data_IF_195391330678
#
_entry.id   IF_195391330678
#
_cell.length_a   1.000
_cell.length_b   1.000
_cell.length_c   1.000
_cell.angle_alpha   90.00
_cell.angle_beta   90.00
_cell.angle_gamma   90.00
#
_symmetry.space_group_name_H-M   'P 1'
#
loop_
_entity.id
_entity.type
_entity.pdbx_description
1 polymer ?
#
# COMPACT_ATOMS: atom_id res chain seq x y z
N UNK A 1 -15.61 -14.40 26.84
CA UNK A 1 -14.50 -12.75 27.34
C UNK A 1 -14.47 -11.54 25.93
N UNK A 2 -16.02 -12.08 24.99
CA UNK A 2 -16.50 -11.18 24.28
C UNK A 2 -16.90 -10.46 24.03
N UNK A 3 -18.17 -10.51 25.03
CA UNK A 3 -19.50 -9.56 25.14
C UNK A 3 -19.15 -8.31 25.82
N UNK A 4 -17.67 -7.76 26.35
CA UNK A 4 -17.77 -6.27 26.87
C UNK A 4 -16.94 -5.41 26.12
N UNK A 5 -16.47 -6.22 24.98
CA UNK A 5 -15.19 -4.95 24.41
C UNK A 5 -16.32 -4.25 23.20
N UNK A 6 -17.75 -4.81 22.81
CA UNK A 6 -18.84 -4.15 22.25
C UNK A 6 -20.07 -3.28 22.63
N UNK A 7 -19.83 -3.44 24.16
CA UNK A 7 -21.06 -2.58 25.07
C UNK A 7 -20.05 -1.20 25.01
N UNK A 8 -18.85 -1.30 25.92
CA UNK A 8 -17.96 -0.19 25.78
C UNK A 8 -17.79 0.80 24.43
N UNK A 9 -18.05 0.25 23.40
CA UNK A 9 -17.82 1.41 22.08
C UNK A 9 -19.38 1.78 21.86
N UNK A 10 -20.65 0.80 22.17
CA UNK A 10 -21.93 2.03 22.68
C UNK A 10 -21.98 2.64 23.34
N UNK A 11 -21.83 2.59 24.96
CA UNK A 11 -21.39 3.62 25.57
C UNK A 11 -20.88 4.73 25.33
N UNK A 12 -20.33 5.45 24.44
CA UNK A 12 -19.49 6.33 23.84
C UNK A 12 -19.88 7.07 22.61
N UNK A 13 -21.15 6.21 22.12
CA UNK A 13 -22.06 7.09 20.87
C UNK A 13 -22.96 7.35 21.45
N UNK A 14 -24.05 7.48 22.92
CA UNK A 14 -24.95 8.37 22.99
C UNK A 14 -24.87 9.52 23.71
N UNK A 15 -23.20 9.98 23.86
CA UNK A 15 -23.33 11.28 24.51
C UNK A 15 -22.52 12.41 22.85
N UNK A 16 -22.66 12.35 21.64
CA UNK A 16 -22.92 13.92 21.33
C UNK A 16 -21.99 14.84 20.76
N UNK A 17 -20.32 13.88 21.13
CA UNK A 17 -18.94 14.64 20.06
C UNK A 17 -19.43 13.39 18.85
N UNK A 18 -18.85 13.98 17.80
CA UNK A 18 -18.29 13.05 16.83
C UNK A 18 -19.24 12.58 15.98
N UNK A 19 -20.15 13.38 14.82
CA UNK A 19 -20.55 12.66 14.08
C UNK A 19 -19.82 13.00 12.79
N UNK A 20 -18.84 14.07 12.80
CA UNK A 20 -17.94 13.72 11.43
C UNK A 20 -16.50 12.94 11.07
N UNK A 21 -16.17 12.46 12.42
CA UNK A 21 -15.38 11.47 12.43
C UNK A 21 -15.58 9.84 12.63
N UNK A 22 -17.06 9.81 12.81
CA UNK A 22 -17.25 8.12 12.43
C UNK A 22 -17.34 8.64 11.34
N UNK A 23 -17.78 9.19 10.81
CA UNK A 23 -18.21 8.73 8.82
C UNK A 23 -17.06 8.57 8.17
N UNK A 24 -15.97 9.37 8.91
CA UNK A 24 -14.42 9.11 8.36
C UNK A 24 -14.27 7.86 8.34
N UNK A 25 -14.51 7.37 9.62
CA UNK A 25 -13.75 5.98 10.26
C UNK A 25 -14.52 4.75 9.33
N UNK A 26 -15.77 5.17 9.11
CA UNK A 26 -16.69 4.35 8.33
C UNK A 26 -16.25 3.95 7.15
N UNK A 27 -15.95 4.97 6.49
CA UNK A 27 -15.68 5.27 5.00
C UNK A 27 -14.19 4.31 4.89
N UNK A 28 -13.13 4.51 5.51
CA UNK A 28 -12.26 4.02 5.78
C UNK A 28 -12.23 2.48 5.99
N UNK A 29 -12.93 2.30 7.03
CA UNK A 29 -13.10 0.73 7.20
C UNK A 29 -13.71 -0.34 5.91
N UNK A 30 -14.54 0.20 5.27
CA UNK A 30 -15.31 0.03 3.74
C UNK A 30 -14.14 -0.16 2.82
N UNK A 31 -13.20 1.11 2.89
CA UNK A 31 -12.27 1.03 1.78
C UNK A 31 -11.06 0.01 2.06
N UNK A 32 -10.96 -0.62 3.62
CA UNK A 32 -9.88 -1.56 3.74
C UNK A 32 -11.10 -2.73 3.73
N UNK A 33 -12.21 -3.23 3.81
CA UNK A 33 -12.44 -4.50 3.11
C UNK A 33 -12.73 -4.39 2.06
N UNK A 34 -12.56 -3.35 1.37
CA UNK A 34 -13.09 -3.61 -0.36
C UNK A 34 -11.39 -3.90 -0.77
N UNK A 35 -10.49 -3.37 -0.69
CA UNK A 35 -9.44 -3.34 -0.73
C UNK A 35 -8.75 -4.91 -0.36
N UNK A 36 -9.03 -5.98 0.99
CA UNK A 36 -9.62 -7.03 0.82
C UNK A 36 -9.61 -7.89 0.09
N UNK A 37 -11.48 -7.77 -0.25
CA UNK A 37 -11.30 -8.37 -1.26
C UNK A 37 -10.94 -8.20 -2.75
N UNK A 38 -10.59 -7.26 -3.32
CA UNK A 38 -9.94 -6.92 -4.13
C UNK A 38 -8.37 -7.79 -4.22
N UNK A 39 -7.53 -7.73 -2.78
CA UNK A 39 -6.26 -8.43 -3.09
C UNK A 39 -6.60 -9.96 -2.70
N UNK A 40 -7.69 -10.96 -2.34
CA UNK A 40 -8.22 -12.02 -2.41
C UNK A 40 -8.40 -12.03 -3.62
N UNK A 41 -9.40 -11.88 -4.28
CA UNK A 41 -9.16 -11.90 -6.06
C UNK A 41 -8.01 -11.92 -6.64
N UNK A 42 -7.06 -10.81 -6.32
CA UNK A 42 -5.71 -10.83 -7.32
C UNK A 42 -4.82 -12.01 -6.77
N UNK A 43 -5.55 -12.53 -5.80
CA UNK A 43 -4.30 -14.00 -5.28
C UNK A 43 -5.12 -15.18 -6.05
N UNK A 44 -6.37 -15.09 -5.79
CA UNK A 44 -6.87 -16.16 -6.42
C UNK A 44 -6.43 -16.17 -7.78
N UNK A 45 -6.71 -14.76 -8.92
CA UNK A 45 -6.53 -14.88 -10.38
C UNK A 45 -4.88 -15.80 -10.64
N UNK A 46 -4.09 -15.58 -9.74
CA UNK A 46 -2.31 -15.58 -9.70
C UNK A 46 -1.97 -17.10 -9.22
N UNK A 47 -3.15 -17.66 -8.70
CA UNK A 47 -2.84 -18.64 -7.76
C UNK A 47 -2.41 -19.09 -6.93
N UNK A 48 -2.15 -17.72 -5.74
CA UNK A 48 -1.73 -17.86 -4.95
C UNK A 48 -2.54 -17.63 -3.66
N UNK A 49 -1.98 -18.43 -2.57
CA UNK A 49 -2.49 -18.62 -1.30
C UNK A 49 -3.06 -17.40 -0.56
N UNK A 50 -4.82 -17.97 -0.05
CA UNK A 50 -5.52 -17.10 0.51
C UNK A 50 -6.10 -17.42 1.98
N UNK A 51 -5.15 -16.95 3.02
CA UNK A 51 -4.87 -17.71 4.48
C UNK A 51 -3.79 -18.58 4.58
N UNK A 52 -3.62 -18.98 5.97
CA UNK A 52 -2.31 -19.85 5.78
C UNK A 52 -2.81 -21.08 5.89
N UNK A 53 -3.84 -21.59 6.30
CA UNK A 53 -4.00 -23.01 6.48
C UNK A 53 -4.64 -23.51 5.29
N UNK A 54 -4.72 -23.24 3.88
CA UNK A 54 -4.84 -23.79 2.66
C UNK A 54 -2.96 -24.29 2.37
N UNK A 55 -2.10 -23.55 2.95
CA UNK A 55 -0.72 -24.04 1.98
C UNK A 55 0.59 -24.40 3.03
N UNK A 56 -0.10 -23.84 4.51
CA UNK A 56 1.05 -24.14 5.81
C UNK A 56 2.08 -24.74 5.85
N UNK A 57 1.61 -26.44 5.27
CA UNK A 57 1.93 -27.84 5.17
C UNK A 57 3.13 -28.02 3.42
N UNK A 58 3.08 -26.78 3.01
CA UNK A 58 3.82 -27.07 1.57
C UNK A 58 5.65 -26.60 2.14
N UNK A 59 6.32 -27.49 1.13
CA UNK A 59 7.50 -27.37 1.05
C UNK A 59 7.50 -25.65 0.70
N UNK A 60 6.55 -25.30 -0.32
CA UNK A 60 7.30 -23.63 -0.74
C UNK A 60 6.81 -22.75 0.47
N UNK A 61 6.36 -22.79 1.98
CA UNK A 61 6.29 -22.16 2.90
C UNK A 61 7.09 -21.59 3.34
N UNK A 62 8.42 -22.46 3.42
CA UNK A 62 9.30 -22.24 4.48
C UNK A 62 10.61 -21.31 3.31
N UNK A 63 10.18 -21.83 2.05
CA UNK A 63 11.28 -20.45 0.86
C UNK A 63 10.68 -19.34 0.48
N UNK A 64 9.06 -19.34 1.07
CA UNK A 64 8.50 -18.20 0.55
C UNK A 64 8.79 -16.73 1.35
N UNK A 65 9.41 -16.47 2.18
CA UNK A 65 9.66 -15.26 2.84
C UNK A 65 11.00 -14.63 1.89
N UNK A 66 12.33 -15.36 1.99
CA UNK A 66 12.88 -15.11 0.86
C UNK A 66 12.69 -14.57 -0.50
N UNK A 67 11.64 -15.23 -1.01
CA UNK A 67 11.60 -15.24 -2.90
C UNK A 67 10.45 -13.98 -2.51
N UNK A 68 9.90 -13.68 -1.14
CA UNK A 68 8.89 -12.21 -1.27
C UNK A 68 10.06 -10.87 -1.21
N UNK A 69 11.22 -10.76 0.02
CA UNK A 69 12.39 -10.07 0.13
C UNK A 69 12.50 -10.13 -1.27
N UNK A 70 12.57 -10.58 -1.94
CA UNK A 70 13.53 -10.54 -3.44
C UNK A 70 12.57 -9.83 -4.02
N UNK A 71 11.37 -10.13 -4.35
CA UNK A 71 10.61 -9.43 -4.97
C UNK A 71 10.32 -7.81 -4.37
N UNK A 72 10.30 -7.97 -3.52
CA UNK A 72 10.12 -6.32 -2.59
C UNK A 72 11.74 -5.51 -2.76
N UNK A 73 12.91 -6.61 -3.12
CA UNK A 73 14.23 -5.70 -3.60
C UNK A 73 14.12 -5.53 -4.97
N UNK A 74 13.53 -6.15 -5.85
CA UNK A 74 13.72 -5.37 -7.06
C UNK A 74 12.56 -4.80 -7.42
N UNK A 75 11.46 -4.13 -6.22
CA UNK A 75 10.51 -3.03 -6.61
C UNK A 75 11.50 -1.63 -5.77
N UNK A 76 11.76 -2.17 -4.28
CA UNK A 76 12.50 -1.13 -3.84
C UNK A 76 13.31 -0.23 -4.84
N UNK A 77 13.82 -1.11 -5.50
CA UNK A 77 15.01 -0.16 -6.21
C UNK A 77 14.52 0.31 -7.80
N UNK A 78 13.38 0.30 -7.79
CA UNK A 78 12.36 1.03 -9.07
C UNK A 78 12.45 1.81 -8.44
N UNK A 79 12.58 3.12 -7.55
CA UNK A 79 12.43 4.15 -6.56
C UNK A 79 13.42 5.06 -7.19
N UNK A 80 14.75 4.85 -8.08
CA UNK A 80 15.55 5.30 -8.51
C UNK A 80 14.91 5.93 -9.83
N UNK A 81 14.11 5.61 -10.17
CA UNK A 81 13.46 5.74 -11.70
C UNK A 81 12.10 7.50 -11.07
N UNK A 82 12.01 7.26 -10.37
CA UNK A 82 10.53 8.09 -9.86
C UNK A 82 10.74 9.43 -10.14
N UNK A 83 12.14 9.99 -10.06
CA UNK A 83 12.63 11.62 -10.44
C UNK A 83 13.05 11.71 -11.36
N UNK A 84 12.76 11.04 -12.45
CA UNK A 84 13.67 10.72 -13.61
C UNK A 84 12.08 11.33 -14.80
N UNK A 85 10.77 11.60 -14.24
CA UNK A 85 9.76 12.41 -15.12
C UNK A 85 10.35 14.03 -15.67
N UNK A 86 9.20 14.12 -16.64
CA UNK A 86 9.47 15.43 -17.67
C UNK A 86 8.73 16.93 -16.23
N UNK A 87 7.98 16.38 -15.80
CA UNK A 87 7.61 17.73 -14.67
C UNK A 87 6.90 17.19 -13.35
N UNK A 88 6.93 17.57 -12.42
CA UNK A 88 6.33 17.61 -10.71
C UNK A 88 5.31 16.70 -10.54
N UNK A 89 4.23 16.50 -11.42
CA UNK A 89 3.08 15.58 -11.45
C UNK A 89 3.54 14.60 -12.11
N UNK A 90 4.33 14.27 -12.79
CA UNK A 90 5.11 12.80 -12.96
C UNK A 90 5.92 12.29 -12.74
N UNK A 91 6.23 13.04 -11.30
CA UNK A 91 7.53 12.38 -10.55
C UNK A 91 6.34 12.22 -8.87
N UNK A 92 5.81 13.20 -9.04
CA UNK A 92 3.96 12.46 -7.91
C UNK A 92 3.53 11.35 -8.21
N UNK A 93 3.34 11.18 -9.71
CA UNK A 93 2.22 10.22 -10.07
C UNK A 93 3.19 8.73 -9.86
N UNK A 94 4.66 9.01 -10.43
CA UNK A 94 5.37 7.64 -10.68
C UNK A 94 5.57 6.94 -8.78
N UNK A 95 5.60 8.34 -7.30
CA UNK A 95 5.48 7.87 -6.68
C UNK A 95 3.91 7.20 -5.91
N UNK A 96 3.39 7.73 -6.41
CA UNK A 96 1.93 7.43 -6.21
C UNK A 96 1.77 5.31 -6.67
N UNK A 97 2.75 5.60 -8.05
CA UNK A 97 2.18 3.86 -8.35
C UNK A 97 3.50 2.97 -7.68
N UNK A 98 4.61 3.46 -7.24
CA UNK A 98 5.29 2.36 -6.92
C UNK A 98 4.78 2.55 -5.35
N UNK A 99 4.59 3.60 -4.22
CA UNK A 99 3.68 3.09 -3.01
C UNK A 99 2.64 2.26 -3.25
N UNK A 100 1.96 2.55 -4.18
CA UNK A 100 0.72 1.51 -4.45
C UNK A 100 1.02 0.11 -4.28
N UNK A 101 1.99 -0.31 -5.67
CA UNK A 101 3.01 -1.30 -6.00
C UNK A 101 3.41 -2.21 -4.34
N UNK A 102 3.72 -1.48 -3.69
CA UNK A 102 4.39 -1.95 -2.81
C UNK A 102 3.24 -2.30 -1.43
N UNK A 103 2.51 -1.41 -1.31
CA UNK A 103 1.08 -1.60 -0.95
C UNK A 103 0.24 -3.33 -1.00
N UNK A 104 0.20 -3.16 -2.40
CA UNK A 104 -0.87 -4.31 -3.39
C UNK A 104 0.69 -5.51 -2.97
N UNK A 105 1.76 -5.30 -3.05
CA UNK A 105 2.44 -6.87 -3.00
C UNK A 105 2.55 -7.08 -1.62
N UNK A 106 2.46 -6.49 -0.93
CA UNK A 106 2.59 -6.63 1.31
C UNK A 106 0.83 -6.92 1.20
N UNK A 107 0.34 -6.34 0.70
CA UNK A 107 -1.19 -7.10 1.07
C UNK A 107 -1.25 -8.36 0.69
N UNK A 108 -1.08 -8.97 -0.55
CA UNK A 108 -1.28 -9.96 -1.53
C UNK A 108 -0.75 -11.03 -0.56
N UNK A 109 0.68 -10.59 0.05
CA UNK A 109 1.55 -11.29 1.26
C UNK A 109 1.21 -11.22 2.32
N UNK A 110 0.91 -10.76 2.83
CA UNK A 110 0.06 -10.54 4.15
C UNK A 110 -0.81 -11.53 4.41
N UNK A 111 -1.82 -11.59 3.73
CA UNK A 111 -3.17 -12.32 3.34
C UNK A 111 -2.62 -13.45 3.28
N UNK A 112 -1.70 -14.53 2.48
CA UNK A 112 -1.46 -15.43 2.97
C UNK A 112 -0.72 -15.92 4.18
N UNK A 113 -0.87 -15.44 5.06
CA UNK A 113 -0.38 -15.45 6.30
C UNK A 113 -1.63 -15.01 7.25
N UNK A 114 -2.67 -14.94 6.83
CA UNK A 114 -4.06 -14.30 7.85
C UNK A 114 -3.57 -13.20 8.39
N UNK A 115 -2.33 -12.32 7.86
CA UNK A 115 -1.85 -10.87 8.71
C UNK A 115 -2.53 -9.80 7.98
N UNK A 116 -3.71 -9.77 7.28
CA UNK A 116 -4.24 -8.80 6.86
C UNK A 116 -4.58 -7.93 7.55
N UNK A 117 -5.53 -8.25 8.03
CA UNK A 117 -5.66 -7.64 9.65
C UNK A 117 -4.77 -6.83 10.43
N UNK A 118 -3.68 -7.25 10.54
CA UNK A 118 -2.66 -6.79 10.92
C UNK A 118 -1.87 -5.51 10.26
N UNK A 119 -2.41 -5.17 8.88
CA UNK A 119 -1.72 -4.35 8.04
C UNK A 119 -2.83 -2.68 8.76
N UNK A 120 -1.69 -1.66 8.94
CA UNK A 120 -1.86 -0.42 9.56
C UNK A 120 -2.24 0.39 8.13
N UNK A 121 -3.69 0.50 7.18
CA UNK A 121 -4.20 1.19 6.75
C UNK A 121 -4.33 3.20 6.93
N UNK A 122 -4.05 3.46 7.97
CA UNK A 122 -4.46 4.68 8.28
C UNK A 122 -3.49 5.34 9.51
N UNK A 123 -3.03 6.63 9.35
CA UNK A 123 -2.25 6.92 9.82
C UNK A 123 -2.56 7.89 11.29
N UNK A 124 -2.61 7.17 12.28
CA UNK A 124 -3.96 7.82 13.11
C UNK A 124 -3.66 6.73 14.52
N UNK A 125 -3.89 5.38 14.93
CA UNK A 125 -3.65 4.94 16.25
C UNK A 125 -2.49 5.75 16.77
N UNK A 126 -2.45 6.32 17.85
CA UNK A 126 -1.00 6.78 18.03
C UNK A 126 0.16 6.62 17.87
N UNK A 127 0.43 6.76 16.77
CA UNK A 127 1.34 6.54 15.85
C UNK A 127 2.99 7.55 16.77
N UNK A 128 3.30 6.44 17.97
CA UNK A 128 4.62 6.78 18.09
C UNK A 128 5.67 6.77 17.12
N UNK A 129 5.65 5.89 16.05
CA UNK A 129 6.55 5.65 14.68
C UNK A 129 7.20 6.82 14.22
N UNK A 130 8.67 7.23 14.92
CA UNK A 130 9.49 8.16 14.33
C UNK A 130 9.66 8.55 12.93
N UNK A 131 8.99 7.48 11.78
CA UNK A 131 8.77 7.76 10.33
C UNK A 131 7.86 8.94 10.46
N UNK A 132 6.57 8.77 11.20
CA UNK A 132 5.76 9.81 10.74
C UNK A 132 6.09 10.89 11.32
N UNK A 133 6.87 11.25 12.60
CA UNK A 133 7.64 12.13 13.26
C UNK A 133 8.76 12.88 12.24
N UNK A 134 10.00 12.07 11.45
CA UNK A 134 10.42 12.60 10.80
C UNK A 134 10.37 12.95 9.20
N UNK A 135 8.80 12.67 8.93
CA UNK A 135 8.39 13.15 7.71
C UNK A 135 7.30 14.54 8.30
N UNK A 136 6.80 14.21 9.31
CA UNK A 136 6.23 15.59 9.86
C UNK A 136 7.07 17.34 10.19
N UNK A 137 8.41 16.58 10.65
CA UNK A 137 9.48 17.74 10.99
C UNK A 137 9.81 17.95 9.63
N UNK A 138 10.32 17.02 8.61
CA UNK A 138 10.44 17.52 7.14
C UNK A 138 9.40 18.59 6.43
N UNK A 139 8.37 18.16 6.72
CA UNK A 139 7.09 19.19 5.89
C UNK A 139 6.98 20.35 6.99
N UNK A 140 7.84 20.85 7.87
CA UNK A 140 7.52 21.93 8.49
C UNK A 140 8.99 22.84 7.76
N UNK A 141 10.15 22.31 7.18
CA UNK A 141 11.42 23.24 6.97
C UNK A 141 10.90 24.20 5.65
N UNK A 142 9.97 24.64 4.90
CA UNK A 142 9.99 26.05 4.28
C UNK A 142 9.64 24.98 2.72
N UNK A 143 8.20 25.53 1.99
CA UNK A 143 8.05 26.04 0.73
C UNK A 143 8.89 24.97 -0.13
N UNK A 144 8.49 23.93 0.01
CA UNK A 144 8.34 22.80 -1.36
C UNK A 144 8.33 21.39 -0.43
N UNK A 145 7.30 20.87 -1.10
CA UNK A 145 7.33 19.17 -0.68
C UNK A 145 8.34 18.78 -1.32
N UNK A 146 9.31 18.72 -0.80
CA UNK A 146 10.61 18.05 -1.63
C UNK A 146 10.50 16.57 -1.57
N UNK A 147 9.50 16.38 -2.79
CA UNK A 147 9.14 14.57 -3.36
C UNK A 147 10.97 13.98 -3.23
N UNK A 148 11.60 14.07 -3.96
CA UNK A 148 12.92 13.10 -3.51
C UNK A 148 13.31 13.42 -2.03
N UNK A 149 12.76 14.02 -0.82
CA UNK A 149 13.22 13.71 0.43
C UNK A 149 12.07 12.32 0.50
N UNK A 150 10.65 12.77 0.00
CA UNK A 150 9.48 11.70 0.58
C UNK A 150 10.22 10.34 0.13
N UNK A 151 11.02 10.16 -1.29
CA UNK A 151 11.17 8.28 -2.46
C UNK A 151 12.61 8.62 -1.33
N UNK A 152 13.27 9.13 -0.85
CA UNK A 152 14.66 8.74 -0.11
C UNK A 152 14.03 8.65 1.20
N UNK A 153 13.37 9.21 1.94
CA UNK A 153 13.00 8.45 3.57
C UNK A 153 12.28 7.20 2.89
N UNK A 154 11.50 6.80 2.25
CA UNK A 154 10.64 5.60 1.96
C UNK A 154 11.25 4.82 1.49
N UNK A 155 12.55 4.90 0.59
CA UNK A 155 12.91 3.73 0.33
C UNK A 155 14.31 3.33 1.00
N UNK A 156 14.91 4.55 1.92
CA UNK A 156 15.90 4.37 3.11
C UNK A 156 15.22 2.92 4.24
N UNK A 157 14.25 3.76 4.82
CA UNK A 157 13.36 3.16 5.44
C UNK A 157 12.67 1.45 5.01
N UNK A 158 12.42 1.22 3.87
CA UNK A 158 12.39 -0.14 2.98
C UNK A 158 13.44 -1.07 2.77
N UNK A 159 14.24 -0.09 2.47
CA UNK A 159 15.97 -1.03 2.56
C UNK A 159 16.11 -1.56 4.39
N UNK A 160 16.03 -0.65 5.08
CA UNK A 160 16.45 -1.29 6.33
C UNK A 160 15.59 -2.44 7.04
N UNK A 161 14.25 -2.46 6.46
CA UNK A 161 13.02 -3.62 6.67
C UNK A 161 13.30 -4.83 5.91
N UNK A 162 14.23 -4.61 4.59
CA UNK A 162 14.62 -5.74 3.92
C UNK A 162 16.05 -6.22 4.77
N UNK A 163 16.62 -5.38 5.19
CA UNK A 163 17.95 -5.92 5.55
C UNK A 163 17.90 -6.80 6.94
N UNK A 164 16.73 -6.57 7.91
CA UNK A 164 16.29 -6.77 8.80
C UNK A 164 15.99 -8.24 8.81
N UNK A 165 16.51 -9.02 9.53
CA UNK A 165 16.56 -10.78 10.09
C UNK A 165 15.03 -10.94 10.74
N UNK A 166 13.99 -11.35 10.42
CA UNK A 166 12.66 -11.90 11.19
C UNK A 166 12.46 -13.20 11.15
N UNK A 167 12.03 -14.13 12.04
CA UNK A 167 11.47 -15.44 11.27
C UNK A 167 10.11 -15.33 11.31
N UNK A 168 9.60 -13.84 11.91
CA UNK A 168 8.16 -14.15 11.42
C UNK A 168 7.88 -13.77 9.99
N UNK A 169 6.99 -14.15 9.19
CA UNK A 169 6.89 -14.16 8.11
C UNK A 169 6.34 -12.65 7.43
N UNK A 170 5.30 -12.74 8.81
CA UNK A 170 4.57 -11.26 8.48
C UNK A 170 5.16 -10.18 9.37
N UNK A 171 6.00 -10.27 9.65
CA UNK A 171 7.01 -9.07 9.80
C UNK A 171 7.59 -7.98 8.45
N UNK A 172 8.10 -8.16 7.55
CA UNK A 172 8.05 -7.63 6.39
C UNK A 172 7.38 -6.85 5.56
N UNK A 173 6.15 -7.63 5.01
CA UNK A 173 4.90 -6.94 4.49
C UNK A 173 4.14 -6.32 5.35
N UNK A 174 4.18 -6.02 7.01
CA UNK A 174 3.65 -5.40 7.83
C UNK A 174 4.16 -3.95 7.70
N UNK A 175 5.86 -4.24 8.01
CA UNK A 175 6.48 -2.95 7.98
C UNK A 175 6.27 -2.25 6.56
N UNK A 176 6.69 -2.73 5.74
CA UNK A 176 6.57 -2.21 4.33
C UNK A 176 5.03 -1.58 4.22
N UNK A 177 4.06 -1.87 4.28
CA UNK A 177 2.68 -1.25 4.56
C UNK A 177 2.35 0.20 5.35
N UNK A 178 3.26 0.05 6.05
CA UNK A 178 3.64 1.42 7.15
C UNK A 178 4.55 2.03 7.19
N UNK A 179 5.13 2.16 5.90
CA UNK A 179 6.37 3.01 5.54
C UNK A 179 5.70 3.28 4.10
N UNK A 180 4.84 2.43 3.26
CA UNK A 180 4.33 3.07 2.10
C UNK A 180 3.09 4.12 2.58
N UNK A 181 2.52 3.94 3.58
CA UNK A 181 1.05 4.57 4.24
C UNK A 181 1.57 6.01 4.54
N UNK A 182 3.20 5.60 5.06
CA UNK A 182 3.72 7.33 5.84
C UNK A 182 4.33 7.89 4.10
N UNK A 183 4.51 7.14 3.11
CA UNK A 183 4.81 8.23 2.01
C UNK A 183 3.48 8.94 1.58
N UNK A 184 2.44 7.92 1.36
CA UNK A 184 0.98 8.69 0.92
C UNK A 184 1.03 10.03 1.68
N UNK A 185 0.93 9.76 3.08
CA UNK A 185 0.31 10.62 4.21
C UNK A 185 1.47 12.07 3.70
N UNK A 186 2.76 11.60 3.96
CA UNK A 186 3.34 12.83 3.07
C UNK A 186 2.91 13.60 2.19
N UNK A 187 3.05 12.87 0.69
CA UNK A 187 2.45 13.26 -0.39
C UNK A 187 0.92 13.68 -0.08
N UNK A 188 0.00 13.61 0.38
CA UNK A 188 -1.12 14.07 0.70
C UNK A 188 -1.37 15.67 0.93
N UNK A 189 -0.09 15.79 1.95
CA UNK A 189 -0.04 17.46 2.19
C UNK A 189 0.05 18.11 1.21
N UNK A 190 0.39 17.56 -0.10
CA UNK A 190 0.30 18.51 -1.34
C UNK A 190 -1.05 19.13 -1.87
N UNK A 191 -2.01 18.70 -2.13
CA UNK A 191 -3.23 17.68 -2.82
C UNK A 191 -4.36 18.12 -1.52
N UNK A 192 -5.09 18.79 -1.80
CA UNK A 192 -6.40 19.06 -0.95
C UNK A 192 -7.48 18.20 -1.78
N UNK A 193 -7.86 17.01 -1.09
CA UNK A 193 -8.89 16.07 -1.01
C UNK A 193 -8.22 14.90 -1.76
N UNK A 194 -6.96 14.84 -1.36
CA UNK A 194 -5.91 13.22 -1.92
C UNK A 194 -7.09 11.84 -1.05
N UNK A 195 -6.63 11.55 -1.83
CA UNK A 195 -7.07 10.03 -1.45
C UNK A 195 -6.58 8.90 -1.68
N UNK A 196 -5.03 8.07 -1.29
CA UNK A 196 -5.01 7.50 -1.56
C UNK A 196 -5.61 5.27 -2.16
N UNK A 197 -6.57 5.39 -1.62
CA UNK A 197 -7.42 4.69 -1.96
C UNK A 197 -7.73 5.01 -3.16
N UNK A 198 -8.11 6.05 -4.01
CA UNK A 198 -8.41 5.96 -5.11
C UNK A 198 -6.96 5.69 -6.23
N UNK A 199 -5.86 5.85 -5.50
CA UNK A 199 -4.63 5.18 -6.16
C UNK A 199 -4.36 3.70 -6.36
N UNK A 200 -5.20 2.97 -4.96
CA UNK A 200 -4.92 1.39 -4.96
C UNK A 200 -6.01 0.47 -5.73
N UNK A 201 -7.06 1.34 -6.09
CA UNK A 201 -8.44 1.22 -6.73
C UNK A 201 -7.78 1.22 -8.16
N UNK A 202 -7.28 2.01 -8.60
CA UNK A 202 -6.51 2.34 -10.10
C UNK A 202 -5.36 1.67 -10.51
N UNK A 203 -4.43 1.04 -9.42
CA UNK A 203 -3.20 0.16 -9.47
C UNK A 203 -4.41 -1.09 -9.24
N UNK A 204 -4.90 -1.74 -9.00
CA UNK A 204 -5.99 -3.25 -8.63
C UNK A 204 -6.39 -3.03 -10.39
N UNK A 205 -7.24 -1.67 -10.75
CA UNK A 205 -7.49 -2.47 -12.08
C UNK A 205 -6.58 -2.54 -13.07
N UNK A 206 -5.74 -2.00 -12.66
CA UNK A 206 -4.87 -2.04 -14.09
C UNK A 206 -3.86 -3.49 -13.62
N UNK A 207 -3.66 -3.69 -12.41
CA UNK A 207 -3.09 -5.43 -12.09
C UNK A 207 -3.93 -6.44 -13.13
N UNK A 208 -5.44 -6.12 -12.74
CA UNK A 208 -6.41 -6.94 -13.48
C UNK A 208 -6.18 -7.10 -14.58
N UNK A 209 -5.98 -6.10 -15.34
CA UNK A 209 -5.88 -6.09 -17.33
C UNK A 209 -4.71 -6.99 -17.38
N UNK A 210 -3.54 -7.44 -16.65
CA UNK A 210 -2.20 -8.05 -17.19
C UNK A 210 -2.78 -9.45 -17.88
N UNK A 211 -3.59 -10.12 -17.31
CA UNK A 211 -4.37 -11.21 -18.41
C UNK A 211 -4.16 -11.57 -19.69
N UNK A 212 -4.02 -12.57 -20.01
CA UNK A 212 -3.53 -13.51 -21.37
C UNK A 212 -5.32 -13.25 -21.73
N UNK A 213 -5.29 -13.33 -23.14
CA UNK A 213 -6.94 -12.97 -23.78
C UNK A 213 -7.59 -14.13 -23.71
N UNK A 214 -7.25 -15.26 -22.75
CA UNK A 214 -8.31 -16.53 -22.25
C UNK A 214 -8.14 -16.10 -20.76
N UNK A 215 -7.77 -14.93 -20.26
CA UNK A 215 -8.60 -14.30 -19.34
C UNK A 215 -7.10 -14.89 -17.78
N UNK A 216 -6.66 -15.77 -18.17
CA UNK A 216 -5.41 -16.10 -17.11
C UNK A 216 -4.17 -15.54 -17.30
N UNK A 217 -3.21 -15.82 -15.92
CA UNK A 217 -2.20 -14.93 -16.01
C UNK A 217 -1.01 -15.89 -16.84
N UNK A 218 -0.16 -14.50 -17.36
CA UNK A 218 0.71 -15.45 -17.88
C UNK A 218 1.80 -15.40 -17.55
N UNK A 219 2.77 -15.70 -18.08
CA UNK A 219 4.26 -16.08 -17.18
C UNK A 219 5.34 -16.97 -17.79
N UNK A 220 6.59 -15.75 -17.38
CA UNK A 220 7.85 -16.07 -18.31
C UNK A 220 7.98 -17.62 -17.64
N UNK A 221 9.60 -17.69 -18.11
CA UNK A 221 10.51 -18.44 -17.72
C UNK A 221 10.92 -18.30 -15.89
N UNK A 222 10.92 -17.44 -15.34
CA UNK A 222 10.90 -17.07 -13.87
C UNK A 222 10.19 -16.77 -13.34
N UNK A 223 8.49 -17.06 -13.77
CA UNK A 223 7.38 -17.19 -12.81
C UNK A 223 7.15 -15.72 -12.37
N UNK A 224 7.54 -14.77 -13.29
CA UNK A 224 7.12 -13.39 -13.29
C UNK A 224 5.88 -13.22 -14.26
N UNK A 225 4.88 -12.60 -14.00
CA UNK A 225 3.60 -12.69 -14.30
C UNK A 225 3.99 -11.35 -15.84
N UNK A 226 3.72 -11.55 -17.63
CA UNK A 226 3.96 -10.93 -18.11
C UNK A 226 2.76 -10.22 -18.56
N UNK A 227 2.69 -8.77 -19.11
CA UNK A 227 1.75 -8.16 -19.36
C UNK A 227 0.76 -8.61 -20.90
N UNK A 228 0.02 -9.36 -20.58
CA UNK A 228 -1.21 -9.35 -21.26
C UNK A 228 -1.81 -8.26 -22.24
N UNK A 229 -2.60 -9.00 -23.71
CA UNK A 229 -2.48 -7.56 -24.81
C UNK A 229 -3.71 -6.62 -24.35
N UNK A 230 -4.47 -7.20 -23.45
CA UNK A 230 -5.04 -5.93 -22.48
C UNK A 230 -5.11 -5.30 -21.29
N UNK A 231 -3.50 -5.00 -21.11
CA UNK A 231 -2.55 -4.90 -20.43
C UNK A 231 -2.79 -3.25 -20.39
N UNK A 232 -3.35 -2.48 -19.42
CA UNK A 232 -3.08 -0.42 -19.71
C UNK A 232 -2.12 -0.37 -17.97
N UNK A 233 -1.72 0.78 -18.79
CA UNK A 233 -0.52 1.58 -17.77
C UNK A 233 -0.98 2.17 -16.57
N UNK A 234 -0.92 1.99 -15.15
CA UNK A 234 -1.95 2.90 -14.02
C UNK A 234 -1.21 4.08 -14.50
N UNK A 235 -0.38 4.81 -14.81
CA UNK A 235 0.41 5.99 -14.87
C UNK A 235 -0.35 7.30 -15.25
N UNK A 236 -0.94 7.01 -16.21
CA UNK A 236 -2.11 8.18 -17.01
C UNK A 236 -2.95 8.13 -16.12
N UNK A 237 -3.61 6.65 -15.91
CA UNK A 237 -4.94 7.62 -14.88
C UNK A 237 -4.93 8.02 -13.77
N UNK A 238 -3.49 7.69 -12.73
CA UNK A 238 -2.55 8.21 -11.95
C UNK A 238 -2.51 9.79 -11.75
N UNK A 239 -2.06 10.44 -13.72
CA UNK A 239 -1.98 11.61 -13.36
C UNK A 239 -2.77 11.99 -13.50
N UNK A 240 -3.67 11.61 -14.25
CA UNK A 240 -5.40 12.31 -14.62
C UNK A 240 -6.34 12.73 -12.85
N UNK A 241 -5.70 11.61 -12.03
CA UNK A 241 -6.52 11.98 -10.91
C UNK A 241 -5.98 13.14 -9.82
N UNK A 242 -4.60 12.91 -10.26
CA UNK A 242 -3.69 14.20 -9.31
C UNK A 242 -3.70 15.15 -9.84
N UNK A 243 -3.97 15.46 -11.24
CA UNK A 243 -4.22 16.81 -12.05
C UNK A 243 -5.77 17.39 -11.82
N UNK A 244 -6.93 16.55 -11.24
CA UNK A 244 -8.14 17.67 -10.99
C UNK A 244 -8.16 17.74 -9.38
N UNK A 245 -6.92 17.72 -8.32
CA UNK A 245 -7.34 17.91 -7.13
C UNK A 245 -6.32 19.64 -7.02
N UNK A 246 -6.82 20.06 -5.90
CA UNK A 246 -5.79 21.69 -5.66
C UNK A 246 -4.96 21.42 -5.03
N UNK A 247 -4.02 22.17 -5.65
CA UNK A 247 -2.50 21.90 -4.71
C UNK A 247 -3.26 23.08 -3.72
N UNK A 248 -2.85 22.40 -3.06
CA UNK A 248 -2.54 23.07 -0.89
C UNK A 248 -1.71 24.18 -1.57
N UNK A 249 -2.35 25.47 -1.14
CA UNK A 249 -1.44 26.29 -1.50
C UNK A 249 -0.37 26.52 -0.11
N UNK A 250 1.12 26.54 -0.22
CA UNK A 250 1.79 26.76 0.26
C UNK A 250 2.31 28.17 1.03
#
# INVERSE_FOLDING_TARGET
MTFIVVVSVLFLLENGFYHGQKELQLDKVQNAGTFENAIRAFNSMYRMPVGKESWDHTPEFAARPAQFQNILSEEVEESHEILLGADALDHETALCDWLGDLMVYCASEALKYDAFPDLIFAPGRDVLDPLIAGLSEVAQKKAGQDLAMIVRVVDDHARRHLDETSTDPRHLPIAITEVAVAGFAALARGFDGFDYWAILNIIMESNFSKLGADGKPIYDERGKVLKGPGYWKPEPAIRQYLSQLKRSDS
#
